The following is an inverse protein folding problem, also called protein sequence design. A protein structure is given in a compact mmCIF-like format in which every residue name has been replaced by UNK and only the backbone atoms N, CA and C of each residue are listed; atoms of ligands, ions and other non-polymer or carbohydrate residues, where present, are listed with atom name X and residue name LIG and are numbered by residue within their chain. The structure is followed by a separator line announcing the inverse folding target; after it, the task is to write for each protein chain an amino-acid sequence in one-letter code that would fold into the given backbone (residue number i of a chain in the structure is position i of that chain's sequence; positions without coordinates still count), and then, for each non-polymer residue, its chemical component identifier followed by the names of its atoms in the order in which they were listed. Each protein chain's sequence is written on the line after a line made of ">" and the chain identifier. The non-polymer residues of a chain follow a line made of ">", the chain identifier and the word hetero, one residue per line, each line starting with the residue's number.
data_IF_673031562789
#
_entry.id   IF_673031562789
#
_cell.length_a   1.000
_cell.length_b   1.000
_cell.length_c   1.000
_cell.angle_alpha   90.00
_cell.angle_beta   90.00
_cell.angle_gamma   90.00
#
_symmetry.space_group_name_H-M   'P 1'
#
loop_
_entity.id
_entity.type
_entity.pdbx_description
1 polymer ?
#
# COMPACT_ATOMS: atom_id res chain seq x y z
N UNK A 1 -10.43 3.63 -14.31
CA UNK A 1 -8.98 4.24 -12.57
C UNK A 1 -9.36 3.87 -12.08
N UNK A 2 -8.98 2.93 -10.65
CA UNK A 2 -9.22 2.73 -9.67
C UNK A 2 -8.07 3.64 -8.43
N UNK A 3 -8.55 3.91 -7.59
CA UNK A 3 -8.01 4.64 -5.64
C UNK A 3 -8.19 4.23 -4.74
N UNK A 4 -6.54 3.89 -4.41
CA UNK A 4 -6.80 3.42 -2.85
C UNK A 4 -7.01 4.43 -1.98
N UNK A 5 -7.39 4.36 -0.70
CA UNK A 5 -7.55 5.37 0.43
C UNK A 5 -6.46 5.13 1.21
N UNK A 6 -5.57 4.95 2.14
CA UNK A 6 -4.60 4.81 2.88
C UNK A 6 -4.55 5.79 4.15
N UNK A 7 -4.86 5.09 5.35
CA UNK A 7 -4.54 5.90 6.40
C UNK A 7 -3.65 5.26 7.39
N UNK A 8 -2.54 5.66 7.42
CA UNK A 8 -1.45 5.20 8.70
C UNK A 8 -1.75 5.78 9.91
N UNK A 9 -1.72 4.57 10.86
CA UNK A 9 -1.48 5.28 12.54
C UNK A 9 -0.97 5.39 13.15
N UNK A 10 -0.76 5.78 14.42
CA UNK A 10 0.82 5.53 15.01
C UNK A 10 -0.23 5.92 16.66
N UNK A 11 0.30 5.07 17.50
CA UNK A 11 -0.81 5.04 18.68
C UNK A 11 -2.16 5.53 18.47
N UNK A 12 -2.96 4.96 17.23
CA UNK A 12 -4.87 5.02 17.19
C UNK A 12 -4.76 6.53 16.41
N UNK A 13 -3.92 7.43 16.58
CA UNK A 13 -3.84 8.69 15.97
C UNK A 13 -3.61 8.15 14.60
N UNK A 14 -4.07 9.46 13.72
CA UNK A 14 -3.78 9.10 12.39
C UNK A 14 -1.96 10.50 12.39
N UNK A 15 -1.24 9.75 11.71
CA UNK A 15 0.19 9.74 11.53
C UNK A 15 0.26 10.10 9.70
N UNK A 16 0.14 8.92 9.05
CA UNK A 16 -0.04 9.59 8.09
C UNK A 16 -1.30 9.23 6.71
N UNK A 17 -1.25 10.14 5.70
CA UNK A 17 -2.49 9.73 4.80
C UNK A 17 -2.00 9.92 3.29
N UNK A 18 -2.62 8.35 2.53
CA UNK A 18 -2.26 8.57 0.86
C UNK A 18 -2.80 8.16 0.22
N UNK A 19 -3.18 8.68 -1.25
CA UNK A 19 -3.61 8.17 -2.06
C UNK A 19 -2.95 7.32 -3.07
N UNK A 20 -3.38 6.42 -3.48
CA UNK A 20 -3.15 5.76 -4.42
C UNK A 20 -3.74 5.29 -5.79
N UNK A 21 -3.12 6.26 -6.59
CA UNK A 21 -4.30 6.58 -8.05
C UNK A 21 -3.61 5.02 -8.88
N UNK A 22 -4.36 4.17 -9.51
CA UNK A 22 -3.85 2.91 -9.93
C UNK A 22 -4.98 3.28 -11.49
N UNK A 23 -4.02 2.98 -12.74
CA UNK A 23 -4.46 3.32 -14.01
C UNK A 23 -4.98 1.53 -13.89
N UNK A 24 -6.32 1.63 -15.38
CA UNK A 24 -6.36 0.47 -15.62
C UNK A 24 -5.95 -0.62 -15.91
N UNK A 25 -4.75 0.13 -16.66
CA UNK A 25 -3.61 -0.45 -17.26
C UNK A 25 -2.90 -1.13 -16.63
N UNK A 26 -2.65 -0.82 -15.29
CA UNK A 26 -1.59 -1.29 -14.37
C UNK A 26 -2.63 -1.76 -13.34
N UNK A 27 -4.02 -1.63 -13.16
CA UNK A 27 -4.29 -2.65 -12.18
C UNK A 27 -4.39 -4.20 -13.12
N UNK A 28 -4.77 -4.12 -14.36
CA UNK A 28 -4.85 -5.17 -14.99
C UNK A 28 -3.66 -5.86 -14.73
N UNK A 29 -2.11 -5.18 -15.07
CA UNK A 29 -1.04 -5.96 -15.37
C UNK A 29 -0.51 -6.64 -14.26
N UNK A 30 -1.18 -6.29 -13.17
CA UNK A 30 -0.56 -6.21 -11.40
C UNK A 30 -1.71 -7.54 -10.91
N UNK A 31 -2.78 -7.23 -11.33
CA UNK A 31 -3.70 -8.50 -11.14
C UNK A 31 -3.71 -9.71 -11.40
N UNK A 32 -3.20 -9.78 -12.58
CA UNK A 32 -2.21 -10.82 -13.48
C UNK A 32 -1.07 -11.68 -12.75
N UNK A 33 -0.85 -10.81 -12.24
CA UNK A 33 0.63 -11.66 -11.44
C UNK A 33 -0.08 -11.83 -9.70
N UNK A 34 -0.93 -11.07 -8.73
CA UNK A 34 -1.04 -11.62 -7.22
C UNK A 34 -1.21 -12.91 -7.59
N UNK A 35 -1.37 -13.91 -8.05
CA UNK A 35 -1.71 -15.30 -7.71
C UNK A 35 -0.13 -15.79 -7.56
N UNK A 36 0.16 -15.08 -8.60
CA UNK A 36 1.98 -16.02 -8.46
C UNK A 36 2.60 -14.99 -6.71
N UNK A 37 2.16 -14.28 -6.30
CA UNK A 37 2.35 -13.47 -5.19
C UNK A 37 2.00 -14.05 -4.02
N UNK A 38 2.56 -15.01 -3.47
CA UNK A 38 1.92 -15.40 -1.83
C UNK A 38 1.88 -13.93 -0.93
N UNK A 39 1.27 -13.25 -0.56
CA UNK A 39 0.88 -12.04 0.05
C UNK A 39 -0.32 -12.16 0.57
N UNK A 40 -0.22 -12.09 2.11
CA UNK A 40 -1.52 -11.84 3.27
C UNK A 40 -1.56 -10.20 3.28
N UNK A 41 -2.99 -9.73 3.52
CA UNK A 41 -3.56 -8.45 4.22
C UNK A 41 -1.99 -7.80 4.61
N UNK A 42 -1.17 -8.19 6.18
CA UNK A 42 -0.96 -7.65 6.35
C UNK A 42 0.50 -7.55 6.11
N UNK A 43 1.28 -8.50 4.90
CA UNK A 43 2.06 -8.00 4.43
C UNK A 43 2.34 -6.92 3.30
N UNK A 44 0.66 -6.78 2.51
CA UNK A 44 0.34 -5.66 1.46
C UNK A 44 0.28 -4.29 2.93
N UNK A 45 -0.37 -4.22 3.89
CA UNK A 45 -0.72 -3.03 4.31
C UNK A 45 1.23 -2.75 4.86
N UNK A 46 1.69 -3.58 5.99
CA UNK A 46 3.31 -3.04 5.66
C UNK A 46 3.91 -2.50 4.88
N UNK A 47 3.88 -3.01 3.63
CA UNK A 47 4.29 -2.90 2.15
C UNK A 47 4.05 -1.30 1.70
N UNK A 48 2.71 -0.76 2.11
CA UNK A 48 2.28 0.14 1.72
C UNK A 48 2.72 1.16 3.19
N UNK A 49 2.58 0.91 4.16
CA UNK A 49 3.17 1.83 5.49
C UNK A 49 4.30 2.06 5.56
N UNK A 50 5.28 1.27 4.79
CA UNK A 50 6.96 1.22 4.85
C UNK A 50 7.27 2.37 4.01
N UNK A 51 6.42 2.03 2.28
CA UNK A 51 6.62 2.93 1.18
C UNK A 51 5.66 4.50 1.69
N UNK A 52 4.86 4.86 1.98
CA UNK A 52 4.18 6.44 2.68
C UNK A 52 5.53 6.84 3.84
N UNK A 53 6.14 6.22 4.69
CA UNK A 53 6.77 6.51 5.28
C UNK A 53 8.18 6.94 4.84
N UNK A 54 8.52 6.34 4.26
CA UNK A 54 9.67 6.49 3.08
C UNK A 54 9.72 7.71 2.57
N UNK A 55 8.48 7.66 1.72
CA UNK A 55 8.15 9.05 0.89
C UNK A 55 7.89 10.40 1.63
N UNK A 56 7.49 9.61 2.79
CA UNK A 56 7.19 11.40 3.86
C UNK A 56 8.56 11.89 4.36
N UNK A 57 9.78 10.74 4.31
CA UNK A 57 11.15 10.92 4.86
C UNK A 57 11.89 11.79 3.47
N UNK A 58 11.42 11.48 2.35
CA UNK A 58 12.32 11.65 1.56
C UNK A 58 11.56 11.12 0.04
N UNK A 59 12.85 10.98 -1.13
CA UNK A 59 12.73 10.64 -2.03
C UNK A 59 13.02 8.91 -2.17
N UNK A 60 11.63 8.39 -2.44
CA UNK A 60 11.70 6.85 -2.60
C UNK A 60 11.83 6.57 -4.23
N UNK A 61 12.41 5.68 -4.49
CA UNK A 61 12.83 4.91 -5.83
C UNK A 61 11.74 4.31 -6.44
N UNK A 62 12.40 4.22 -7.94
CA UNK A 62 10.80 3.81 -8.73
C UNK A 62 10.41 2.15 -8.75
N UNK A 63 11.38 1.55 -7.94
CA UNK A 63 11.11 0.00 -7.69
C UNK A 63 10.09 -0.06 -6.45
N UNK A 64 10.49 0.99 -4.84
CA UNK A 64 9.61 1.33 -3.95
C UNK A 64 8.17 1.04 -4.49
N UNK A 65 8.31 2.35 -5.46
CA UNK A 65 6.47 2.63 -5.81
C UNK A 65 5.62 1.47 -6.75
N UNK A 66 6.71 0.41 -7.29
CA UNK A 66 6.31 -0.60 -8.16
C UNK A 66 5.77 -1.49 -6.90
N UNK A 67 6.51 -1.63 -5.82
CA UNK A 67 6.49 -2.54 -4.52
C UNK A 67 5.05 -2.23 -4.24
N UNK A 68 4.83 -0.73 -4.04
CA UNK A 68 3.60 -0.18 -3.27
C UNK A 68 2.27 -0.42 -4.46
N UNK A 69 2.60 -0.73 -5.39
CA UNK A 69 1.55 -0.51 -6.88
C UNK A 69 0.69 -1.70 -6.32
N UNK A 70 1.72 -2.77 -6.56
CA UNK A 70 1.40 -4.98 -5.91
C UNK A 70 0.63 -4.26 -4.67
N UNK A 71 0.85 -3.62 -3.74
CA UNK A 71 0.20 -3.74 -2.49
C UNK A 71 -1.16 -3.28 -2.79
N UNK A 72 -1.38 -1.95 -3.41
CA UNK A 72 -2.35 -1.60 -3.67
C UNK A 72 -3.38 -1.88 -4.39
N UNK A 73 -3.12 -2.81 -5.35
CA UNK A 73 -3.70 -3.72 -6.04
C UNK A 73 -4.21 -4.84 -5.69
N UNK A 74 -3.78 -5.30 -4.37
CA UNK A 74 -4.14 -6.30 -3.92
C UNK A 74 -5.60 -5.96 -2.62
N UNK A 75 -5.42 -5.19 -1.84
CA UNK A 75 -6.21 -4.48 -1.26
C UNK A 75 -7.87 -3.96 -2.46
N UNK A 76 -7.65 -3.40 -3.70
CA UNK A 76 -8.28 -2.82 -4.56
C UNK A 76 -9.01 -4.34 -5.12
N UNK A 77 -8.39 -5.67 -5.75
CA UNK A 77 -8.84 -6.45 -5.79
C UNK A 77 -9.65 -7.72 -4.83
N UNK A 78 -9.23 -6.69 -3.60
CA UNK A 78 -10.02 -7.44 -1.88
C UNK A 78 -11.54 -6.76 -2.39
N UNK A 79 -11.54 -5.87 -2.99
CA UNK A 79 -12.53 -4.98 -3.04
C UNK A 79 -12.40 -3.69 -1.78
N UNK A 80 -11.82 -3.46 -1.34
CA UNK A 80 -11.13 -2.25 -0.13
C UNK A 80 -10.67 -0.89 -0.75
N UNK A 81 -11.40 -0.21 -0.85
CA UNK A 81 -11.33 0.91 -1.09
C UNK A 81 -10.47 2.32 -0.17
N UNK A 82 -10.60 1.79 1.24
CA UNK A 82 -10.32 2.67 2.24
C UNK A 82 -9.53 1.67 3.04
N UNK A 83 -8.25 1.79 3.57
CA UNK A 83 -7.97 0.97 4.48
C UNK A 83 -6.91 1.38 5.58
N UNK A 84 -7.19 1.22 6.92
CA UNK A 84 -5.96 1.71 7.91
C UNK A 84 -5.19 0.61 8.42
N UNK A 85 -3.99 1.03 8.41
CA UNK A 85 -3.02 0.58 8.31
C UNK A 85 -2.06 0.93 9.91
N UNK A 86 -2.02 0.32 10.70
CA UNK A 86 -1.69 0.69 12.07
C UNK A 86 0.35 0.44 11.62
N UNK A 87 1.07 1.58 12.40
CA UNK A 87 2.02 1.58 12.32
C UNK A 87 2.66 0.62 13.28
N UNK A 88 3.22 -0.40 12.97
CA UNK A 88 3.47 -1.40 13.44
C UNK A 88 4.83 -0.86 14.77
N UNK A 89 4.74 -0.68 15.66
CA UNK A 89 6.14 -0.27 16.49
C UNK A 89 6.94 -1.54 16.71
N UNK A 90 8.13 -1.53 16.15
CA UNK A 90 8.90 -2.82 16.43
C UNK A 90 9.04 -2.20 17.93
N UNK A 91 8.46 -3.26 18.68
CA UNK A 91 9.09 -3.33 20.18
C UNK A 91 10.68 -3.91 20.45
N UNK A 92 11.76 -3.56 20.20
CA UNK A 92 12.92 -3.48 20.37
C UNK A 92 13.85 -2.42 21.16
#
# INVERSE_FOLDING_TARGET
>A
MQNLKVAVTKNGEPFLDGNFEVTDENYSAVKALLPEVDMTRAQAASMLSGYMHAQDVGQVTEDMGKIALIAAVFFLEAGETDIIVPLQENDQ
#
